data_IF_815737004090
#
_entry.id   IF_815737004090
#
_cell.length_a   1.000
_cell.length_b   1.000
_cell.length_c   1.000
_cell.angle_alpha   90.00
_cell.angle_beta   90.00
_cell.angle_gamma   90.00
#
_symmetry.space_group_name_H-M   'P 1'
#
loop_
_entity.id
_entity.type
_entity.pdbx_description
1 polymer ?
#
# COMPACT_ATOMS: atom_id res chain seq x y z
N UNK A 1 -29.04 -18.04 23.05
CA UNK A 1 -27.85 -17.59 22.93
C UNK A 1 -27.12 -17.04 24.28
N UNK A 2 -27.13 -17.46 25.42
CA UNK A 2 -26.78 -16.34 26.56
C UNK A 2 -25.57 -15.60 26.77
N UNK A 3 -25.47 -14.48 27.47
CA UNK A 3 -24.38 -13.42 27.78
C UNK A 3 -22.92 -13.57 27.05
N UNK A 4 -22.37 -14.21 26.05
CA UNK A 4 -21.52 -14.19 25.22
C UNK A 4 -21.68 -12.60 24.32
N UNK A 5 -22.06 -12.62 23.68
CA UNK A 5 -22.77 -11.64 22.51
C UNK A 5 -22.26 -9.90 23.32
N UNK A 6 -22.49 -9.74 24.58
CA UNK A 6 -22.20 -8.74 25.46
C UNK A 6 -20.47 -8.36 25.69
N UNK A 7 -19.90 -9.97 26.04
CA UNK A 7 -18.49 -9.50 26.57
C UNK A 7 -17.69 -9.21 25.20
N UNK A 8 -18.14 -9.99 24.09
CA UNK A 8 -17.08 -9.69 23.01
C UNK A 8 -17.19 -8.21 22.14
N UNK A 9 -18.57 -7.84 22.50
CA UNK A 9 -18.86 -6.45 21.68
C UNK A 9 -18.36 -5.94 22.92
N UNK A 10 -17.92 -5.54 24.58
CA UNK A 10 -17.22 -4.67 25.30
C UNK A 10 -16.18 -4.98 25.04
N UNK A 11 -15.23 -5.78 24.43
CA UNK A 11 -14.18 -5.55 24.12
C UNK A 11 -13.45 -5.02 23.00
N UNK A 12 -14.60 -5.52 22.27
CA UNK A 12 -14.24 -4.64 20.97
C UNK A 12 -14.73 -3.21 21.15
N UNK A 13 -15.56 -2.38 21.49
CA UNK A 13 -15.41 -1.28 22.05
C UNK A 13 -14.63 -0.42 22.90
N UNK A 14 -13.79 -1.52 23.79
CA UNK A 14 -12.52 -1.07 24.37
C UNK A 14 -11.51 -0.91 23.43
N UNK A 15 -11.24 -2.04 22.57
CA UNK A 15 -10.36 -2.01 21.63
C UNK A 15 -10.12 -0.97 20.60
N UNK A 16 -11.20 -0.27 19.78
CA UNK A 16 -11.45 0.87 19.64
C UNK A 16 -10.94 2.25 20.54
N UNK A 17 -11.29 2.17 21.11
CA UNK A 17 -10.53 2.97 22.31
C UNK A 17 -9.10 3.27 22.24
N UNK A 18 -8.97 1.90 22.22
CA UNK A 18 -7.25 1.60 22.60
C UNK A 18 -6.44 2.07 21.33
N UNK A 19 -6.95 1.30 20.24
CA UNK A 19 -6.32 1.88 18.72
C UNK A 19 -6.30 3.41 18.50
N UNK A 20 -7.23 3.96 18.70
CA UNK A 20 -7.60 5.54 18.58
C UNK A 20 -6.40 6.21 19.66
N UNK A 21 -5.67 5.58 20.45
CA UNK A 21 -4.98 6.40 21.75
C UNK A 21 -3.70 5.71 21.28
N UNK A 22 -3.15 5.15 20.33
CA UNK A 22 -1.88 4.70 20.01
C UNK A 22 -0.99 5.83 19.14
N UNK A 23 -1.88 6.18 18.05
CA UNK A 23 -1.23 7.52 17.26
C UNK A 23 -0.98 8.31 18.78
N UNK A 24 -1.04 9.06 19.03
CA UNK A 24 -1.15 10.16 19.77
C UNK A 24 -0.03 9.99 21.16
N UNK A 25 0.36 8.37 21.46
CA UNK A 25 0.66 8.23 22.80
C UNK A 25 2.83 8.39 22.35
N UNK A 26 3.31 8.56 21.19
CA UNK A 26 4.29 8.82 20.92
C UNK A 26 5.24 7.51 21.28
N UNK A 27 5.10 6.57 21.19
CA UNK A 27 5.53 5.02 21.00
C UNK A 27 6.27 4.80 19.93
N UNK A 28 7.53 4.62 20.54
CA UNK A 28 8.75 4.14 19.66
C UNK A 28 9.40 3.15 20.01
N UNK A 29 9.28 2.24 19.25
CA UNK A 29 10.10 0.62 19.65
C UNK A 29 10.63 -0.05 18.69
N UNK A 30 11.61 -0.60 18.61
CA UNK A 30 12.77 -1.44 18.04
C UNK A 30 12.57 -2.69 18.60
N UNK A 31 12.32 -3.51 17.82
CA UNK A 31 12.98 -5.07 18.59
C UNK A 31 14.21 -5.51 18.22
N UNK A 32 14.72 -5.08 17.12
CA UNK A 32 16.04 -4.85 16.98
C UNK A 32 17.25 -4.28 17.65
N UNK A 33 17.47 -3.06 18.54
CA UNK A 33 18.26 -2.55 19.35
C UNK A 33 17.33 -3.03 20.66
N UNK A 34 16.54 -2.92 20.84
CA UNK A 34 15.90 -3.18 22.68
C UNK A 34 14.54 -4.39 22.45
N UNK A 35 14.88 -5.32 22.39
CA UNK A 35 14.03 -6.79 22.21
C UNK A 35 13.17 -6.78 23.23
N UNK A 36 13.52 -6.67 24.95
CA UNK A 36 12.94 -6.37 25.71
C UNK A 36 12.25 -5.60 26.20
N UNK A 37 12.28 -4.83 25.55
CA UNK A 37 11.57 -3.72 25.90
C UNK A 37 9.77 -3.41 25.53
N UNK A 38 9.00 -3.27 26.51
CA UNK A 38 7.80 -3.79 26.58
C UNK A 38 6.79 -2.61 26.61
N UNK A 39 5.82 -1.99 25.52
CA UNK A 39 5.14 -0.87 26.14
C UNK A 39 3.21 -1.70 26.91
N UNK A 40 2.94 -1.04 28.03
CA UNK A 40 2.04 -1.47 28.35
C UNK A 40 0.69 -1.50 27.55
N UNK A 41 0.64 -0.16 26.59
CA UNK A 41 -0.39 0.13 26.07
C UNK A 41 -0.65 -0.79 24.69
N UNK A 42 0.61 -0.86 23.77
CA UNK A 42 0.84 -1.93 22.86
C UNK A 42 0.29 -3.44 23.44
N UNK A 43 0.81 -3.90 24.76
CA UNK A 43 0.43 -5.11 25.00
C UNK A 43 -0.95 -5.26 25.59
N UNK A 44 -1.64 -3.96 26.20
CA UNK A 44 -2.85 -4.29 26.35
C UNK A 44 -3.60 -4.40 25.48
N UNK A 45 -3.43 -3.57 23.95
CA UNK A 45 -4.40 -3.82 22.37
C UNK A 45 -3.81 -5.38 22.35
N UNK A 46 -2.58 -5.93 22.50
CA UNK A 46 -2.38 -7.78 21.81
C UNK A 46 -3.23 -8.29 22.66
N UNK A 47 -2.85 -8.25 24.04
CA UNK A 47 -4.09 -9.16 24.60
C UNK A 47 -5.42 -8.68 24.57
N UNK A 48 -6.20 -7.92 23.98
CA UNK A 48 -7.66 -8.06 23.70
C UNK A 48 -7.48 -8.35 22.23
N UNK A 49 -6.80 -7.96 21.50
CA UNK A 49 -6.94 -8.95 20.03
C UNK A 49 -7.11 -10.41 19.79
N UNK A 50 -5.89 -10.84 21.06
CA UNK A 50 -5.95 -12.04 21.41
C UNK A 50 -7.05 -12.60 22.31
N UNK A 51 -7.46 -12.21 23.39
CA UNK A 51 -9.37 -12.37 23.93
C UNK A 51 -10.24 -12.62 22.88
N UNK A 52 -9.96 -11.99 21.86
CA UNK A 52 -11.27 -11.50 20.56
C UNK A 52 -11.36 -12.65 19.82
N UNK A 53 -9.80 -12.68 19.28
CA UNK A 53 -9.27 -13.90 18.69
C UNK A 53 -10.41 -15.18 19.07
N UNK A 54 -9.78 -15.47 20.28
CA UNK A 54 -10.80 -16.67 21.01
C UNK A 54 -11.67 -17.00 20.94
N UNK A 55 -12.79 -15.96 21.06
CA UNK A 55 -13.62 -16.08 21.39
C UNK A 55 -14.15 -15.95 19.88
N UNK A 56 -13.94 -15.41 18.67
CA UNK A 56 -13.84 -15.93 17.36
C UNK A 56 -14.59 -17.25 17.37
N UNK A 57 -12.97 -18.09 17.61
CA UNK A 57 -12.18 -19.04 17.16
C UNK A 57 -13.70 -19.91 17.82
N UNK A 58 -14.00 -19.84 19.27
CA UNK A 58 -14.38 -20.40 20.15
C UNK A 58 -15.89 -20.65 19.52
N UNK A 59 -17.03 -18.91 19.32
CA UNK A 59 -18.06 -18.71 18.39
C UNK A 59 -17.85 -19.46 16.65
N UNK A 60 -16.94 -19.32 16.08
CA UNK A 60 -16.94 -20.54 14.92
C UNK A 60 -17.00 -22.03 15.04
N UNK A 61 -16.28 -22.50 15.96
CA UNK A 61 -16.70 -23.81 16.24
C UNK A 61 -17.94 -24.01 16.82
N UNK A 62 -18.50 -23.66 17.63
CA UNK A 62 -19.47 -23.60 18.64
C UNK A 62 -21.17 -23.58 17.66
N UNK A 63 -21.15 -22.97 16.89
CA UNK A 63 -21.91 -22.40 15.58
C UNK A 63 -22.61 -23.70 14.84
N UNK A 64 -23.86 -23.55 15.07
CA UNK A 64 -24.85 -24.70 13.82
C UNK A 64 -24.68 -24.52 12.47
N UNK A 65 -24.82 -25.22 11.87
CA UNK A 65 -24.11 -25.10 9.86
C UNK A 65 -24.82 -23.87 9.27
N UNK A 66 -25.68 -23.04 9.49
CA UNK A 66 -26.31 -22.18 8.97
C UNK A 66 -26.07 -20.27 9.69
N UNK A 67 -25.17 -20.37 10.34
CA UNK A 67 -25.00 -19.10 10.57
C UNK A 67 -23.92 -18.40 10.21
N UNK A 68 -22.86 -18.83 10.10
CA UNK A 68 -21.75 -18.00 9.15
C UNK A 68 -21.13 -19.36 8.41
N UNK A 69 -20.40 -18.90 6.84
CA UNK A 69 -19.29 -19.84 6.22
C UNK A 69 -17.97 -19.41 6.74
N UNK A 70 -17.43 -20.63 5.97
CA UNK A 70 -15.99 -20.86 6.52
C UNK A 70 -15.20 -19.78 5.80
N UNK A 71 -15.77 -19.02 4.65
CA UNK A 71 -15.13 -17.64 4.31
C UNK A 71 -15.05 -16.29 5.27
N UNK A 72 -16.20 -16.45 6.02
CA UNK A 72 -16.36 -15.61 7.06
C UNK A 72 -15.34 -15.51 8.16
N UNK A 73 -15.36 -17.01 8.55
CA UNK A 73 -14.25 -17.03 9.68
C UNK A 73 -12.64 -16.91 9.40
N UNK A 74 -12.11 -16.83 8.05
CA UNK A 74 -11.17 -16.24 7.49
C UNK A 74 -11.27 -14.86 7.13
N UNK A 75 -12.05 -14.31 6.63
CA UNK A 75 -12.44 -13.03 6.94
C UNK A 75 -12.52 -12.34 8.13
N UNK A 76 -12.90 -12.56 9.56
CA UNK A 76 -12.29 -12.48 10.75
C UNK A 76 -11.27 -12.23 11.28
N UNK A 77 -10.57 -13.66 11.10
CA UNK A 77 -9.11 -13.46 11.17
C UNK A 77 -8.19 -12.38 10.62
N UNK A 78 -8.60 -12.39 8.95
CA UNK A 78 -8.00 -11.29 8.67
C UNK A 78 -7.98 -9.85 8.96
N UNK A 79 -8.97 -9.73 9.52
CA UNK A 79 -9.62 -8.22 9.99
C UNK A 79 -8.72 -8.31 11.71
N UNK A 80 -8.83 -9.07 12.14
CA UNK A 80 -8.29 -9.31 13.13
C UNK A 80 -6.28 -9.04 12.94
N UNK A 81 -6.07 -9.83 12.20
CA UNK A 81 -4.17 -9.49 12.02
C UNK A 81 -4.04 -7.88 11.13
N UNK A 82 -5.12 -7.42 10.70
CA UNK A 82 -5.19 -6.09 10.10
C UNK A 82 -4.88 -5.14 11.48
N UNK A 83 -5.86 -5.52 12.61
CA UNK A 83 -5.50 -4.55 13.62
C UNK A 83 -4.40 -4.50 14.44
N UNK A 84 -3.57 -5.96 14.50
CA UNK A 84 -1.91 -6.05 14.96
C UNK A 84 -1.56 -5.69 14.31
N UNK A 85 -1.07 -6.03 12.93
CA UNK A 85 -0.67 -4.68 12.07
C UNK A 85 -0.40 -2.96 12.24
N UNK A 86 -1.81 -2.93 12.52
CA UNK A 86 -1.72 -1.23 12.65
C UNK A 86 -1.14 -1.08 14.02
N UNK A 87 -1.81 -1.90 15.26
CA UNK A 87 -1.37 -1.68 16.25
C UNK A 87 0.34 -1.43 16.77
N UNK A 88 1.20 -2.12 15.99
CA UNK A 88 2.39 -2.30 15.73
C UNK A 88 3.20 -1.23 15.14
N UNK A 89 2.18 -0.68 13.93
CA UNK A 89 2.61 0.29 13.15
C UNK A 89 2.92 1.11 13.67
N UNK A 90 1.79 1.70 14.24
CA UNK A 90 1.79 2.45 15.32
C UNK A 90 2.27 3.03 16.42
N UNK A 91 3.13 1.87 16.37
CA UNK A 91 4.26 1.82 18.13
C UNK A 91 5.28 1.77 17.88
N UNK A 92 5.63 1.41 16.57
CA UNK A 92 7.48 1.21 16.01
C UNK A 92 8.08 2.15 15.67
N UNK A 93 9.57 2.42 15.64
CA UNK A 93 10.16 3.65 15.40
C UNK A 93 10.01 3.80 14.10
N UNK A 94 10.24 4.98 13.96
CA UNK A 94 10.07 5.49 12.58
C UNK A 94 10.98 4.56 10.94
N UNK A 95 12.35 4.58 11.54
CA UNK A 95 13.53 3.77 10.43
C UNK A 95 12.83 2.33 10.29
N UNK A 96 11.89 1.84 10.64
CA UNK A 96 11.26 0.56 10.46
C UNK A 96 10.25 0.41 10.41
N UNK A 97 8.98 1.39 10.56
CA UNK A 97 7.15 1.85 10.11
C UNK A 97 7.76 1.64 8.54
N UNK A 98 8.23 2.28 7.67
CA UNK A 98 7.92 2.37 6.54
C UNK A 98 7.86 0.87 5.67
N UNK A 99 9.50 0.17 6.28
CA UNK A 99 9.74 -1.49 5.79
C UNK A 99 8.57 -1.91 6.13
N UNK A 100 7.70 -2.09 7.57
CA UNK A 100 7.10 -2.95 8.30
C UNK A 100 5.36 -2.54 7.79
N UNK A 101 5.16 -1.71 7.17
CA UNK A 101 4.01 -1.27 6.34
C UNK A 101 4.06 -1.48 5.04
N UNK A 102 5.12 -1.69 4.44
CA UNK A 102 5.41 -2.30 3.21
C UNK A 102 5.32 -4.06 2.95
N UNK A 103 6.17 -4.58 4.13
CA UNK A 103 5.65 -5.94 4.23
C UNK A 103 4.37 -6.60 4.37
N UNK A 104 3.44 -5.72 5.78
CA UNK A 104 2.43 -5.90 5.69
C UNK A 104 1.08 -5.43 4.78
N UNK A 105 1.28 -4.78 3.82
CA UNK A 105 0.77 -4.56 2.70
C UNK A 105 1.07 -5.87 1.85
N UNK A 106 2.19 -6.06 1.58
CA UNK A 106 2.47 -7.32 0.42
C UNK A 106 1.51 -8.35 1.51
N UNK A 107 1.82 -9.37 2.69
CA UNK A 107 1.29 -10.06 2.96
C UNK A 107 -0.60 -9.88 3.07
N UNK A 108 -1.24 -9.09 3.00
CA UNK A 108 -2.51 -8.69 2.80
C UNK A 108 -3.04 -8.78 1.40
N UNK A 109 -2.47 -8.19 0.29
CA UNK A 109 -2.28 -8.65 -1.11
C UNK A 109 -2.56 -10.39 -1.39
N UNK A 110 -1.23 -10.93 -0.56
CA UNK A 110 -1.07 -12.07 -0.84
C UNK A 110 -1.91 -12.72 -0.05
N UNK A 111 -2.66 -12.67 0.84
CA UNK A 111 -3.90 -12.98 1.81
C UNK A 111 -5.15 -12.86 0.67
N UNK A 112 -5.48 -11.79 0.48
CA UNK A 112 -6.71 -11.76 -0.97
C UNK A 112 -5.94 -12.24 -2.50
N UNK A 113 -5.40 -12.31 -2.93
CA UNK A 113 -5.07 -13.57 -3.44
C UNK A 113 -5.30 -14.73 -3.62
N UNK A 114 -5.16 -15.08 -2.34
CA UNK A 114 -5.23 -16.70 -1.95
C UNK A 114 -6.75 -17.41 -1.39
N UNK A 115 -7.23 -15.72 -1.10
CA UNK A 115 -9.05 -16.59 -1.30
C UNK A 115 -9.91 -16.88 -2.74
N UNK A 116 -9.18 -16.33 -3.82
CA UNK A 116 -10.07 -17.19 -5.05
C UNK A 116 -8.77 -17.93 -5.49
N UNK A 117 -9.20 -19.05 -5.94
CA UNK A 117 -8.37 -19.92 -6.74
C UNK A 117 -9.20 -20.05 -8.59
N UNK A 118 -8.06 -19.58 -8.88
CA UNK A 118 -7.92 -19.29 -10.40
C UNK A 118 -7.91 -17.57 -10.38
N UNK A 119 -8.17 -17.34 -9.56
CA UNK A 119 -8.76 -15.70 -10.10
C UNK A 119 -7.55 -14.67 -10.45
N UNK A 120 -7.66 -13.52 -11.27
CA UNK A 120 -6.51 -12.66 -11.18
C UNK A 120 -7.28 -11.77 -10.19
N UNK A 121 -5.94 -10.97 -9.41
CA UNK A 121 -6.14 -9.72 -8.32
C UNK A 121 -5.61 -8.79 -9.16
N UNK A 122 -6.17 -7.26 -9.05
CA UNK A 122 -5.65 -6.37 -9.42
C UNK A 122 -5.51 -5.47 -8.31
N UNK A 123 -4.09 -4.51 -8.41
CA UNK A 123 -4.34 -3.85 -7.37
C UNK A 123 -3.70 -2.83 -7.57
N UNK A 124 -4.65 -1.79 -7.32
CA UNK A 124 -4.81 0.22 -7.98
C UNK A 124 -3.82 0.47 -6.34
N UNK A 125 -2.59 0.99 -6.50
CA UNK A 125 -2.18 1.46 -5.50
C UNK A 125 -0.90 2.76 -6.58
N UNK A 126 -0.86 3.73 -5.72
CA UNK A 126 0.54 4.86 -6.24
C UNK A 126 2.04 3.97 -6.45
N UNK A 127 2.48 4.19 -7.67
CA UNK A 127 4.03 3.63 -8.23
C UNK A 127 5.08 3.40 -7.46
N UNK A 128 4.72 3.96 -6.27
CA UNK A 128 6.16 3.70 -5.22
C UNK A 128 5.90 2.22 -4.43
N UNK A 129 4.31 2.05 -4.62
CA UNK A 129 4.02 0.46 -3.89
C UNK A 129 3.68 -0.49 -4.72
N UNK A 130 4.00 -0.66 -6.41
CA UNK A 130 3.68 -1.04 -7.38
C UNK A 130 4.95 -1.64 -7.90
N UNK A 131 5.93 -0.65 -7.78
CA UNK A 131 7.47 -0.58 -8.29
C UNK A 131 7.83 -1.49 -7.88
N UNK A 132 8.81 -2.72 -8.92
CA UNK A 132 9.46 -3.69 -8.36
C UNK A 132 10.93 -3.91 -7.32
N UNK A 133 11.38 -2.51 -7.36
CA UNK A 133 12.07 -1.58 -6.22
C UNK A 133 11.80 -1.32 -4.90
N UNK A 134 10.59 -1.14 -4.64
CA UNK A 134 10.21 -0.97 -3.48
C UNK A 134 9.47 -2.43 -2.58
N UNK A 135 9.44 -2.50 -1.58
CA UNK A 135 9.53 -3.83 -0.96
C UNK A 135 8.28 -4.63 -0.97
N UNK A 136 6.95 -3.49 -0.82
CA UNK A 136 5.77 -4.67 -1.01
C UNK A 136 5.68 -5.33 -2.59
N UNK A 137 6.19 -4.56 -3.63
CA UNK A 137 6.18 -5.49 -4.83
C UNK A 137 6.95 -6.57 -5.20
N UNK A 138 8.64 -6.25 -4.62
CA UNK A 138 9.30 -7.16 -4.09
C UNK A 138 9.47 -8.55 -3.68
N UNK A 139 8.30 -8.30 -2.35
CA UNK A 139 7.91 -9.36 -1.83
C UNK A 139 6.76 -10.53 -2.37
N UNK A 140 6.09 -9.87 -3.32
CA UNK A 140 5.13 -10.12 -4.64
C UNK A 140 6.01 -10.74 -5.24
N UNK A 141 6.71 -10.07 -5.74
CA UNK A 141 7.52 -10.70 -7.31
C UNK A 141 8.08 -11.88 -7.17
N UNK A 142 8.98 -11.74 -5.87
CA UNK A 142 9.43 -12.92 -4.90
C UNK A 142 8.63 -14.30 -4.73
N UNK A 143 7.32 -14.15 -4.59
CA UNK A 143 6.26 -14.83 -4.29
C UNK A 143 5.72 -15.07 -5.53
N UNK A 144 5.39 -15.01 -6.21
CA UNK A 144 4.77 -15.38 -7.60
C UNK A 144 5.42 -14.94 -9.13
N UNK A 145 7.04 -14.47 -8.99
CA UNK A 145 7.84 -14.46 -10.45
C UNK A 145 7.59 -13.93 -11.15
N UNK A 146 7.06 -15.08 -12.64
CA UNK A 146 6.69 -13.92 -13.91
C UNK A 146 5.22 -13.64 -13.78
N UNK A 147 4.38 -14.19 -12.38
CA UNK A 147 2.84 -13.77 -12.67
C UNK A 147 2.13 -12.60 -11.87
N UNK A 148 3.78 -12.42 -11.43
CA UNK A 148 3.47 -11.17 -10.84
C UNK A 148 3.56 -9.83 -11.89
N UNK A 149 3.14 -8.80 -12.41
CA UNK A 149 3.38 -7.78 -13.46
C UNK A 149 2.94 -6.53 -13.09
N UNK A 150 3.82 -5.51 -12.66
CA UNK A 150 3.58 -4.49 -12.17
C UNK A 150 3.35 -3.47 -13.88
N UNK A 151 2.65 -2.51 -13.11
CA UNK A 151 2.09 -1.10 -13.96
C UNK A 151 2.58 -0.08 -13.58
N UNK A 152 3.37 0.78 -14.17
CA UNK A 152 3.60 2.04 -13.89
C UNK A 152 2.39 3.40 -14.35
N UNK A 153 2.47 4.37 -13.84
CA UNK A 153 1.58 5.39 -14.60
C UNK A 153 2.43 6.49 -14.65
N UNK A 154 2.82 7.14 -15.67
CA UNK A 154 2.89 8.76 -16.38
C UNK A 154 2.56 9.54 -16.72
N UNK A 155 2.89 10.91 -16.40
CA UNK A 155 1.94 11.73 -17.06
C UNK A 155 2.64 13.11 -17.54
N UNK A 156 2.73 13.68 -18.30
CA UNK A 156 3.62 14.39 -18.88
C UNK A 156 3.08 16.26 -18.84
N UNK A 157 2.05 16.47 -18.85
CA UNK A 157 1.36 17.59 -18.95
C UNK A 157 -0.02 17.97 -18.07
N UNK A 158 -0.73 19.06 -17.63
CA UNK A 158 -1.72 19.09 -17.14
C UNK A 158 -1.80 19.52 -15.54
N UNK A 159 -3.36 18.90 -14.78
CA UNK A 159 -2.78 19.36 -13.49
C UNK A 159 -3.51 17.85 -12.70
N UNK A 160 -2.97 18.04 -11.23
CA UNK A 160 -3.77 17.19 -10.33
C UNK A 160 -4.32 17.38 -8.89
N UNK A 161 -4.77 16.93 -8.27
CA UNK A 161 -5.34 17.15 -6.95
C UNK A 161 -4.30 16.82 -6.01
N UNK A 162 -3.82 17.75 -5.12
CA UNK A 162 -3.16 17.73 -3.90
C UNK A 162 -3.47 18.07 -3.05
N UNK A 163 -3.43 17.57 -1.77
CA UNK A 163 -3.60 18.67 0.00
C UNK A 163 -2.28 18.92 0.51
N UNK A 164 -2.49 19.65 1.58
CA UNK A 164 -1.31 19.83 2.50
C UNK A 164 -0.03 19.26 2.92
N UNK A 165 -1.08 17.73 3.11
CA UNK A 165 -0.89 16.40 3.97
C UNK A 165 -0.83 16.62 5.10
N UNK A 166 -1.75 17.59 5.53
CA UNK A 166 -2.16 17.77 6.82
C UNK A 166 -3.61 17.21 6.84
N UNK A 167 -4.30 17.28 5.86
CA UNK A 167 -5.78 16.86 5.90
C UNK A 167 -6.13 18.21 5.40
N UNK A 168 -6.50 18.43 4.30
CA UNK A 168 -7.48 19.20 4.10
C UNK A 168 -8.13 19.40 2.29
N UNK A 169 -9.13 20.41 2.25
CA UNK A 169 -9.54 20.33 0.73
C UNK A 169 -8.65 20.06 -0.29
N UNK A 170 -8.42 19.21 -1.03
CA UNK A 170 -7.70 19.11 -2.33
C UNK A 170 -7.65 20.49 -3.10
N UNK A 171 -6.60 21.06 -3.65
CA UNK A 171 -6.43 21.43 -4.38
C UNK A 171 -5.63 21.05 -5.84
N UNK A 172 -6.03 22.19 -6.90
CA UNK A 172 -5.84 21.84 -8.20
C UNK A 172 -4.64 22.28 -8.65
N UNK A 173 -3.56 21.32 -8.25
CA UNK A 173 -2.03 21.71 -8.91
C UNK A 173 -1.29 21.57 -10.40
N UNK A 174 -1.01 22.50 -11.14
CA UNK A 174 -0.32 22.52 -12.36
C UNK A 174 0.92 21.61 -12.31
N UNK A 175 0.78 20.56 -13.48
CA UNK A 175 2.24 19.75 -13.65
C UNK A 175 3.18 20.69 -13.79
N UNK A 176 4.45 20.76 -13.13
CA UNK A 176 5.72 21.34 -13.43
C UNK A 176 6.05 20.64 -14.78
N UNK A 177 6.45 21.83 -15.89
CA UNK A 177 6.92 21.45 -16.89
C UNK A 177 8.04 20.55 -17.20
N UNK A 178 8.43 18.96 -17.73
CA UNK A 178 9.30 18.14 -17.75
C UNK A 178 10.49 18.68 -18.47
N UNK A 179 11.47 18.09 -17.86
CA UNK A 179 13.20 18.77 -18.41
C UNK A 179 13.52 17.97 -19.13
N UNK A 180 14.55 18.83 -19.59
CA UNK A 180 15.66 17.19 -20.50
C UNK A 180 16.93 16.57 -19.30
N UNK A 181 16.29 14.86 -19.18
CA UNK A 181 16.95 14.13 -18.08
C UNK A 181 15.41 13.29 -17.61
N UNK A 182 14.44 13.53 -18.08
CA UNK A 182 12.98 13.47 -17.41
C UNK A 182 12.56 12.18 -18.31
N UNK A 183 12.16 10.97 -18.30
CA UNK A 183 11.66 9.79 -18.61
C UNK A 183 9.75 10.63 -19.45
N UNK A 184 9.27 11.85 -18.79
CA UNK A 184 8.36 12.27 -19.24
C UNK A 184 8.91 13.84 -20.77
N UNK A 185 10.09 14.24 -20.44
CA UNK A 185 10.53 15.05 -21.63
C UNK A 185 10.87 14.01 -22.37
N UNK A 186 11.27 13.28 -23.11
CA UNK A 186 11.47 11.95 -23.63
C UNK A 186 10.23 11.51 -24.18
N UNK A 187 9.24 10.88 -23.85
CA UNK A 187 7.91 10.68 -24.06
C UNK A 187 7.00 11.83 -24.56
N UNK A 188 7.48 13.21 -24.30
CA UNK A 188 7.37 14.13 -25.10
C UNK A 188 7.67 14.40 -26.65
N UNK A 189 9.02 14.54 -26.69
CA UNK A 189 10.02 14.76 -27.34
C UNK A 189 9.74 13.66 -28.95
N UNK A 190 9.27 12.68 -28.31
CA UNK A 190 8.78 11.59 -29.30
C UNK A 190 7.39 11.22 -29.63
N UNK A 191 6.67 12.79 -29.21
CA UNK A 191 5.39 12.88 -29.06
C UNK A 191 3.99 11.72 -28.98
N UNK A 192 4.79 10.80 -27.99
CA UNK A 192 3.49 9.69 -27.84
C UNK A 192 2.27 9.84 -27.58
N UNK A 193 1.12 9.46 -28.09
CA UNK A 193 0.00 9.63 -27.49
C UNK A 193 -0.40 8.32 -26.53
N UNK A 194 -1.39 8.63 -25.73
CA UNK A 194 -2.31 7.89 -24.59
C UNK A 194 -1.51 6.62 -25.16
N UNK A 195 -0.47 5.70 -24.33
CA UNK A 195 0.13 4.66 -24.82
C UNK A 195 0.31 3.72 -23.69
N UNK A 196 0.14 2.48 -23.99
CA UNK A 196 1.15 1.56 -23.05
C UNK A 196 2.21 0.90 -23.73
N UNK A 197 3.19 1.43 -23.03
CA UNK A 197 4.44 0.88 -23.26
C UNK A 197 4.94 -0.81 -22.26
N UNK A 198 5.07 -1.35 -22.96
CA UNK A 198 6.03 -2.57 -22.47
C UNK A 198 7.26 -2.62 -22.45
N UNK A 199 7.68 -2.28 -21.29
CA UNK A 199 9.18 -2.14 -20.60
C UNK A 199 10.14 -3.33 -21.13
N UNK A 200 9.70 -4.26 -20.98
CA UNK A 200 10.76 -5.76 -21.13
C UNK A 200 11.21 -5.94 -23.06
N UNK A 201 10.06 -5.38 -23.43
CA UNK A 201 10.41 -6.04 -25.01
C UNK A 201 11.55 -4.94 -25.98
N UNK A 202 11.99 -3.49 -25.65
CA UNK A 202 12.84 -2.92 -26.20
C UNK A 202 14.30 -3.30 -25.93
N UNK A 203 14.97 -3.50 -27.02
CA UNK A 203 16.14 -3.61 -27.05
C UNK A 203 16.96 -2.42 -26.64
N UNK A 204 18.69 -2.07 -25.98
CA UNK A 204 19.37 -1.45 -25.29
C UNK A 204 19.86 -1.11 -26.67
N UNK A 205 19.53 0.19 -27.16
CA UNK A 205 19.93 0.66 -28.80
C UNK A 205 20.19 2.31 -28.36
N UNK A 206 21.12 2.60 -29.54
CA UNK A 206 21.02 3.91 -29.08
C UNK A 206 19.37 5.02 -29.13
N UNK A 207 18.75 4.33 -29.84
CA UNK A 207 17.30 5.58 -29.71
C UNK A 207 16.31 4.81 -28.31
N UNK A 208 16.75 3.74 -27.78
CA UNK A 208 16.05 3.54 -26.38
C UNK A 208 17.00 3.33 -25.25
N UNK A 209 17.71 3.86 -25.39
CA UNK A 209 19.61 3.73 -24.34
C UNK A 209 18.63 4.65 -22.92
N UNK A 210 18.10 5.57 -23.01
CA UNK A 210 17.14 6.48 -21.84
C UNK A 210 16.25 5.17 -21.46
N UNK A 211 15.66 4.37 -21.88
CA UNK A 211 14.81 3.65 -20.94
C UNK A 211 15.65 2.67 -19.63
N UNK A 212 17.05 2.77 -20.00
CA UNK A 212 18.28 1.88 -19.33
C UNK A 212 18.74 2.60 -18.78
N UNK A 213 18.39 4.05 -18.57
CA UNK A 213 18.99 5.22 -17.56
C UNK A 213 18.19 5.27 -16.10
N UNK A 214 18.73 5.97 -14.97
CA UNK A 214 18.39 6.01 -14.22
C UNK A 214 17.94 7.94 -14.22
N UNK A 215 16.93 7.71 -14.75
CA UNK A 215 15.91 9.15 -15.56
C UNK A 215 15.16 9.69 -14.45
N UNK A 216 14.86 11.39 -13.98
CA UNK A 216 13.72 11.65 -13.60
C UNK A 216 12.46 10.86 -14.02
N UNK A 217 11.58 10.71 -13.26
CA UNK A 217 10.24 10.80 -12.98
C UNK A 217 9.27 11.58 -12.32
N UNK A 218 8.31 12.16 -12.72
CA UNK A 218 7.06 13.06 -11.71
C UNK A 218 7.14 12.17 -10.96
N UNK A 219 6.88 12.24 -9.78
CA UNK A 219 6.42 11.71 -8.35
C UNK A 219 5.78 12.86 -7.70
N UNK A 220 4.66 12.71 -7.48
CA UNK A 220 3.46 13.50 -7.06
C UNK A 220 2.09 12.56 -6.29
N UNK A 221 1.80 13.13 -5.65
CA UNK A 221 1.20 12.04 -4.82
C UNK A 221 -0.38 12.91 -4.12
N UNK A 222 -0.31 12.41 -3.13
CA UNK A 222 -1.38 12.82 -2.12
C UNK A 222 -1.41 14.76 -1.35
N UNK A 223 0.45 14.55 -1.25
CA UNK A 223 0.92 15.83 -0.25
C UNK A 223 2.04 16.25 -1.00
N UNK A 224 2.94 17.12 -1.41
CA UNK A 224 3.63 18.06 -2.05
C UNK A 224 4.50 17.83 -1.48
N UNK A 225 5.35 17.17 -2.10
CA UNK A 225 6.71 17.01 -1.86
C UNK A 225 7.78 18.02 -2.31
N UNK A 226 8.73 18.25 -1.61
CA UNK A 226 9.82 19.09 -2.37
C UNK A 226 10.81 18.93 -3.63
N UNK A 227 10.59 18.34 -3.76
CA UNK A 227 11.11 17.64 -5.30
C UNK A 227 9.75 16.87 -6.07
N UNK A 228 9.05 17.15 -6.74
CA UNK A 228 7.91 16.24 -8.07
C UNK A 228 9.11 15.91 -9.18
N UNK A 229 9.89 15.53 -8.71
CA UNK A 229 10.67 14.64 -9.65
C UNK A 229 11.76 13.89 -9.02
N UNK A 230 11.47 12.55 -8.67
CA UNK A 230 12.41 11.59 -8.35
C UNK A 230 13.28 11.00 -9.63
N UNK A 231 14.19 10.21 -8.98
CA UNK A 231 15.11 9.34 -10.02
C UNK A 231 14.55 7.40 -10.16
N UNK A 232 14.86 7.36 -10.97
CA UNK A 232 13.77 6.10 -11.35
C UNK A 232 14.64 5.22 -12.81
N UNK A 233 14.27 3.74 -12.23
CA UNK A 233 15.14 2.75 -13.27
C UNK A 233 14.33 2.05 -13.88
N UNK A 234 13.15 3.00 -14.19
CA UNK A 234 11.46 2.53 -14.59
C UNK A 234 11.58 1.17 -15.29
N UNK A 235 12.90 0.29 -16.48
CA UNK A 235 12.76 -1.07 -16.75
C UNK A 235 12.68 -2.16 -15.37
N UNK A 236 13.56 -1.58 -14.32
CA UNK A 236 13.46 -2.14 -12.95
C UNK A 236 12.37 -2.20 -12.39
N UNK A 237 11.67 -1.29 -12.23
CA UNK A 237 10.68 -1.07 -11.30
C UNK A 237 9.46 -1.27 -11.96
N UNK A 238 9.16 -1.46 -13.59
CA UNK A 238 8.26 -1.79 -13.87
C UNK A 238 8.33 -2.75 -15.09
N UNK A 239 7.03 -3.50 -15.33
CA UNK A 239 7.32 -4.56 -16.65
C UNK A 239 6.68 -3.46 -17.26
N UNK A 240 5.51 -3.14 -17.14
CA UNK A 240 4.67 -2.19 -18.58
C UNK A 240 4.92 -0.26 -17.66
N UNK A 241 4.16 0.22 -18.72
CA UNK A 241 3.90 1.73 -18.01
C UNK A 241 2.85 2.14 -19.23
N UNK A 242 1.94 3.18 -18.22
CA UNK A 242 0.46 3.71 -19.04
C UNK A 242 1.45 5.16 -19.32
N UNK A 243 1.34 5.43 -20.00
CA UNK A 243 1.72 7.05 -20.49
C UNK A 243 0.80 8.09 -20.98
N UNK A 244 -0.13 8.81 -20.38
CA UNK A 244 -1.18 9.72 -19.90
C UNK A 244 -0.27 11.57 -21.06
N UNK A 245 -0.62 11.64 -22.04
CA UNK A 245 0.03 13.08 -22.47
C UNK A 245 -0.18 14.12 -21.70
N UNK A 246 -1.93 14.16 -21.06
CA UNK A 246 -2.44 14.74 -20.22
C UNK A 246 -3.10 14.34 -19.27
N UNK A 247 -2.80 15.15 -18.53
CA UNK A 247 -3.72 14.90 -16.97
C UNK A 247 -4.35 16.06 -16.83
N UNK A 248 -5.94 15.54 -15.92
CA UNK A 248 -7.00 16.48 -15.66
C UNK A 248 -7.28 16.08 -14.06
N UNK A 249 -7.49 16.92 -13.22
CA UNK A 249 -7.61 16.99 -11.92
C UNK A 249 -9.01 16.19 -11.71
N UNK A 250 -8.76 15.08 -10.59
CA UNK A 250 -9.80 13.78 -10.64
C UNK A 250 -11.55 14.93 -10.18
N UNK A 251 -12.27 14.25 -10.81
CA UNK A 251 -13.55 14.98 -10.67
C UNK A 251 -14.41 14.76 -9.13
N UNK A 252 -14.96 15.02 -8.21
CA UNK A 252 -15.31 14.92 -7.34
C UNK A 252 -16.50 13.61 -8.57
N UNK A 253 -16.95 12.57 -6.96
CA UNK A 253 -18.05 11.31 -7.70
C UNK A 253 -19.21 12.10 -7.02
N UNK A 254 -20.25 12.37 -8.28
CA UNK A 254 -21.36 13.05 -7.25
C UNK A 254 -22.02 12.11 -6.42
#
# INVERSE_FOLDING_TARGET
>A
MPQRAPVLQALLKQLVVQLQELPSAGIRLNPFTAPSTTEPRLQAVRNIIGQIRLGVDERNRLRGASEFTLTDAAIQHQLLQMLDQYATFQTLDSDLSSAYRAASLAENIYWCRSQQQGGKLLVLAHNNVVAATGTTAQLLRATYGPEYVTLGTAFATGSFLTDNGFGGKPTVTPAVAAMPGSYEYYFQTAKLPLSYLDLRAPALLPGTQWLYQNLLLRDVGHSPTPSTFLRHEIRREFDALLFIPVSTPLQAVP
#
